data_IF_219859100798
#
_entry.id   IF_219859100798
#
_cell.length_a   1.000
_cell.length_b   1.000
_cell.length_c   1.000
_cell.angle_alpha   90.00
_cell.angle_beta   90.00
_cell.angle_gamma   90.00
#
_symmetry.space_group_name_H-M   'P 1'
#
loop_
_entity.id
_entity.type
_entity.pdbx_description
1 polymer ?
#
# COMPACT_ATOMS: atom_id res chain seq x y z
N UNK A 1 -76.99 -50.15 -23.61
CA UNK A 1 -76.96 -49.18 -24.99
C UNK A 1 -75.49 -48.14 -24.55
N UNK A 2 -74.53 -48.14 -25.25
CA UNK A 2 -73.12 -47.11 -25.04
C UNK A 2 -72.78 -46.82 -23.89
N UNK A 3 -71.59 -47.21 -23.26
CA UNK A 3 -70.62 -46.70 -22.43
C UNK A 3 -69.08 -47.55 -22.79
N UNK A 4 -68.45 -46.49 -24.26
CA UNK A 4 -67.37 -45.54 -23.84
C UNK A 4 -65.75 -46.53 -23.13
N UNK A 5 -65.63 -46.78 -24.30
CA UNK A 5 -63.80 -47.40 -24.16
C UNK A 5 -63.18 -46.06 -23.91
N UNK A 6 -62.47 -45.79 -22.32
CA UNK A 6 -61.73 -45.04 -22.23
C UNK A 6 -60.15 -45.33 -22.55
N UNK A 7 -59.49 -44.80 -23.70
CA UNK A 7 -57.57 -44.95 -23.44
C UNK A 7 -57.63 -43.95 -22.66
N UNK A 8 -56.69 -44.59 -21.82
CA UNK A 8 -55.81 -43.42 -20.66
C UNK A 8 -54.13 -43.81 -21.96
N UNK A 9 -54.16 -42.50 -22.03
CA UNK A 9 -52.96 -41.86 -22.60
C UNK A 9 -51.77 -41.60 -21.60
N UNK A 10 -51.24 -42.54 -21.66
CA UNK A 10 -49.91 -41.92 -20.72
C UNK A 10 -49.04 -40.79 -21.32
N UNK A 11 -49.22 -39.55 -20.48
CA UNK A 11 -48.23 -38.45 -20.64
C UNK A 11 -47.47 -38.59 -19.73
N UNK A 12 -46.18 -38.93 -20.50
CA UNK A 12 -44.49 -39.16 -20.03
C UNK A 12 -44.58 -37.26 -19.84
N UNK A 13 -44.79 -36.36 -18.46
CA UNK A 13 -43.90 -34.95 -18.99
C UNK A 13 -42.65 -34.83 -18.97
N UNK A 14 -41.75 -34.38 -20.05
CA UNK A 14 -40.55 -34.46 -20.25
C UNK A 14 -40.08 -33.38 -19.31
N UNK A 15 -39.67 -33.23 -18.40
CA UNK A 15 -38.99 -31.75 -17.43
C UNK A 15 -37.66 -31.36 -19.08
N UNK A 16 -37.98 -30.16 -18.79
CA UNK A 16 -36.87 -29.62 -19.59
C UNK A 16 -35.87 -29.70 -18.51
N UNK A 17 -34.92 -30.26 -18.64
CA UNK A 17 -33.64 -29.63 -18.08
C UNK A 17 -33.10 -28.04 -18.91
N UNK A 18 -33.71 -27.12 -17.59
CA UNK A 18 -33.12 -26.19 -18.13
C UNK A 18 -31.50 -26.14 -18.06
N UNK A 19 -31.17 -26.67 -19.62
CA UNK A 19 -29.45 -26.37 -19.34
C UNK A 19 -29.21 -24.61 -18.89
N UNK A 20 -28.32 -24.37 -17.61
CA UNK A 20 -28.07 -23.60 -17.75
C UNK A 20 -27.04 -23.08 -18.53
N UNK A 21 -27.20 -22.55 -19.87
CA UNK A 21 -26.41 -21.34 -20.23
C UNK A 21 -24.78 -21.21 -19.30
N UNK A 22 -23.73 -21.19 -19.97
CA UNK A 22 -22.91 -21.30 -19.20
C UNK A 22 -23.15 -19.25 -19.16
N UNK A 23 -23.00 -19.04 -17.87
CA UNK A 23 -23.27 -17.52 -17.56
C UNK A 23 -21.94 -17.21 -18.52
N UNK A 24 -22.18 -16.42 -19.54
CA UNK A 24 -21.54 -15.25 -20.09
C UNK A 24 -21.17 -14.71 -19.27
N UNK A 25 -19.89 -14.61 -18.35
CA UNK A 25 -19.04 -13.68 -17.49
C UNK A 25 -18.91 -12.62 -18.71
N UNK A 26 -19.64 -12.23 -19.46
CA UNK A 26 -19.55 -10.67 -20.39
C UNK A 26 -18.50 -9.73 -19.14
N UNK A 27 -16.55 -9.75 -19.07
CA UNK A 27 -16.35 -9.03 -19.15
C UNK A 27 -17.06 -7.31 -19.78
N UNK A 28 -17.84 -7.17 -18.62
CA UNK A 28 -17.91 -5.90 -18.21
C UNK A 28 -16.51 -5.35 -17.47
N UNK A 29 -15.62 -5.89 -18.69
CA UNK A 29 -14.43 -4.58 -18.16
C UNK A 29 -14.84 -3.35 -18.30
N UNK A 30 -15.15 -2.59 -16.78
CA UNK A 30 -15.13 -1.03 -16.73
C UNK A 30 -13.99 -1.14 -17.90
N UNK A 31 -13.99 -0.75 -19.48
CA UNK A 31 -13.69 0.22 -20.25
C UNK A 31 -14.42 1.40 -20.19
N UNK A 32 -13.35 1.79 -19.30
CA UNK A 32 -13.34 3.36 -18.87
C UNK A 32 -13.84 4.20 -20.51
N UNK A 33 -15.10 4.45 -20.39
CA UNK A 33 -15.59 5.30 -21.61
C UNK A 33 -14.99 6.88 -20.80
N UNK A 34 -13.85 7.53 -21.36
CA UNK A 34 -13.32 8.51 -21.43
C UNK A 34 -12.74 8.81 -20.55
N UNK A 35 -10.62 8.67 -20.14
CA UNK A 35 -10.10 9.98 -21.34
C UNK A 35 -11.14 11.45 -21.28
N UNK A 36 -11.88 11.61 -19.91
CA UNK A 36 -12.23 12.99 -20.12
C UNK A 36 -10.88 13.72 -18.96
N UNK A 37 -10.59 14.36 -19.62
CA UNK A 37 -9.14 15.25 -18.89
C UNK A 37 -8.26 14.59 -17.89
N UNK A 38 -7.54 13.43 -18.23
CA UNK A 38 -6.65 12.58 -17.38
C UNK A 38 -6.28 13.72 -16.68
N UNK A 39 -5.91 14.54 -15.49
CA UNK A 39 -5.73 15.32 -14.52
C UNK A 39 -3.92 15.06 -14.64
N UNK A 40 -2.95 15.46 -13.99
CA UNK A 40 -1.77 15.09 -13.84
C UNK A 40 -1.55 14.40 -12.63
N UNK A 41 -2.94 14.36 -12.03
CA UNK A 41 -3.22 13.22 -10.36
C UNK A 41 -3.58 11.75 -11.29
N UNK A 42 -4.19 12.05 -11.84
CA UNK A 42 -4.99 10.59 -12.47
C UNK A 42 -3.42 9.57 -13.24
N UNK A 43 -2.67 10.41 -14.06
CA UNK A 43 -1.59 10.11 -14.53
C UNK A 43 -0.40 9.12 -13.47
N UNK A 44 -0.23 10.39 -11.97
CA UNK A 44 -0.21 10.11 -10.67
C UNK A 44 -0.27 8.42 -10.29
N UNK A 45 -1.41 7.78 -10.40
CA UNK A 45 -1.91 6.95 -10.03
C UNK A 45 -1.41 5.36 -11.00
N UNK A 46 -1.44 6.16 -12.07
CA UNK A 46 -0.62 4.52 -13.01
C UNK A 46 0.33 3.87 -12.90
N UNK A 47 0.76 4.51 -12.15
CA UNK A 47 2.59 4.17 -11.64
C UNK A 47 2.28 2.74 -10.90
N UNK A 48 1.30 3.29 -9.90
CA UNK A 48 1.34 1.88 -9.27
C UNK A 48 0.06 0.68 -9.44
N UNK A 49 0.65 -0.07 -8.61
CA UNK A 49 0.05 -1.64 -8.80
C UNK A 49 -0.88 -1.94 -7.53
N UNK A 50 -2.09 -1.97 -7.45
CA UNK A 50 -2.79 -2.13 -6.36
C UNK A 50 -2.39 -3.43 -5.65
N UNK A 51 -3.05 -3.09 -4.23
CA UNK A 51 -2.24 -4.23 -3.23
C UNK A 51 -2.97 -4.51 -2.31
N UNK A 52 -3.57 -5.95 -1.53
CA UNK A 52 -4.58 -5.67 -0.39
C UNK A 52 -3.67 -6.02 0.52
N UNK A 53 -3.62 -5.32 1.75
CA UNK A 53 -2.30 -5.30 2.80
C UNK A 53 -3.27 -5.48 4.21
N UNK A 54 -3.18 -6.63 4.72
CA UNK A 54 -3.86 -6.82 6.37
C UNK A 54 -2.90 -6.31 7.53
N UNK A 55 -1.32 -6.80 7.04
CA UNK A 55 -0.34 -6.20 7.67
C UNK A 55 1.14 -6.54 7.33
N UNK A 56 1.49 -4.91 6.99
CA UNK A 56 2.85 -4.61 6.14
C UNK A 56 3.88 -3.91 7.07
N UNK A 57 4.85 -4.60 7.11
CA UNK A 57 6.26 -4.26 7.61
C UNK A 57 6.79 -3.48 6.61
N UNK A 58 7.29 -1.92 6.67
CA UNK A 58 7.73 -0.67 5.36
C UNK A 58 9.09 -0.75 6.29
N UNK A 59 9.87 -1.26 5.99
CA UNK A 59 11.61 -0.22 6.43
C UNK A 59 12.28 0.07 4.86
N UNK A 60 13.26 0.41 5.06
CA UNK A 60 14.77 0.65 4.33
C UNK A 60 15.51 0.01 3.40
N UNK A 61 15.43 -1.48 2.78
CA UNK A 61 16.55 -1.91 2.78
C UNK A 61 17.43 -1.55 2.11
N UNK A 62 18.62 -1.17 2.45
CA UNK A 62 19.85 -0.53 1.95
C UNK A 62 20.79 -1.60 1.14
N UNK A 63 20.54 -3.10 0.93
CA UNK A 63 21.80 -3.53 0.38
C UNK A 63 20.77 -4.81 -0.34
N UNK A 64 21.04 -4.66 -2.01
CA UNK A 64 20.76 -6.06 -3.02
C UNK A 64 20.21 -7.17 -2.52
N UNK A 65 19.50 -7.57 -1.84
CA UNK A 65 19.44 -8.81 -1.96
C UNK A 65 18.90 -9.83 -3.29
N UNK A 66 20.07 -10.51 -3.89
CA UNK A 66 19.52 -10.80 -5.20
C UNK A 66 18.37 -11.93 -5.23
N UNK A 67 17.93 -12.44 -4.32
CA UNK A 67 17.28 -13.52 -3.94
C UNK A 67 15.84 -13.24 -3.34
N UNK A 68 15.72 -11.76 -3.30
CA UNK A 68 14.48 -11.56 -2.71
C UNK A 68 13.63 -10.28 -3.39
N UNK A 69 12.57 -10.43 -3.95
CA UNK A 69 11.84 -9.43 -4.66
C UNK A 69 11.47 -8.79 -3.42
N UNK A 70 12.22 -7.36 -2.73
CA UNK A 70 11.83 -6.95 -2.23
C UNK A 70 10.54 -5.59 -2.44
N UNK A 71 9.08 -5.91 -1.95
CA UNK A 71 8.14 -5.99 -2.04
C UNK A 71 8.16 -4.25 -2.64
N UNK A 72 8.82 -3.28 -1.68
CA UNK A 72 8.57 -1.82 -1.43
C UNK A 72 10.08 -1.41 -2.82
N UNK A 73 10.25 -1.77 -3.47
CA UNK A 73 11.68 -2.09 -4.51
C UNK A 73 10.89 -0.76 -5.53
N UNK A 74 9.49 -0.82 -5.88
CA UNK A 74 9.04 -0.72 -7.00
C UNK A 74 9.53 -0.55 -8.46
N UNK A 75 9.08 0.64 -9.32
CA UNK A 75 9.25 0.77 -10.53
C UNK A 75 9.58 2.58 -10.32
N UNK A 76 10.64 2.82 -11.51
CA UNK A 76 11.06 4.13 -11.46
C UNK A 76 9.42 5.11 -11.95
N UNK A 77 9.38 6.31 -11.20
CA UNK A 77 8.46 6.87 -11.85
C UNK A 77 8.77 7.73 -13.28
N UNK A 78 7.69 8.07 -13.39
CA UNK A 78 8.33 9.00 -14.84
C UNK A 78 8.15 10.38 -14.01
N UNK A 79 8.78 11.68 -15.04
CA UNK A 79 9.05 12.44 -14.73
C UNK A 79 7.83 13.27 -14.81
N UNK A 80 6.25 13.30 -15.14
CA UNK A 80 5.25 13.44 -15.22
C UNK A 80 4.66 13.51 -13.80
N UNK A 81 5.04 11.62 -13.62
CA UNK A 81 4.06 11.53 -12.21
C UNK A 81 5.12 12.23 -10.98
N UNK A 82 6.16 11.91 -11.26
CA UNK A 82 7.63 13.22 -10.53
C UNK A 82 7.41 14.62 -9.66
N UNK A 83 6.67 15.15 -11.35
CA UNK A 83 6.41 16.62 -11.30
C UNK A 83 5.32 16.85 -10.34
N UNK A 84 4.25 15.99 -10.27
CA UNK A 84 2.77 16.08 -9.62
C UNK A 84 3.28 15.98 -8.11
N UNK A 85 4.48 15.29 -7.17
CA UNK A 85 4.78 15.49 -5.88
C UNK A 85 5.26 16.74 -5.74
N UNK A 86 5.03 16.86 -3.72
CA UNK A 86 5.27 17.82 -3.56
C UNK A 86 6.40 18.90 -3.49
N UNK A 87 6.60 20.38 -4.10
CA UNK A 87 7.25 20.69 -4.20
C UNK A 87 9.09 20.60 -3.55
N UNK A 88 8.70 20.57 -2.29
CA UNK A 88 9.61 20.19 -0.99
C UNK A 88 10.63 18.77 -1.51
N UNK A 89 9.87 17.60 -1.57
CA UNK A 89 10.20 16.57 -2.03
C UNK A 89 11.04 15.97 -3.62
N UNK A 90 10.45 17.08 -4.52
CA UNK A 90 11.33 17.30 -5.91
C UNK A 90 12.32 17.83 -5.78
N UNK A 91 12.39 18.58 -4.78
CA UNK A 91 13.86 19.62 -4.73
C UNK A 91 14.83 18.40 -4.12
N UNK A 92 14.33 17.88 -2.97
CA UNK A 92 15.00 16.58 -2.05
C UNK A 92 15.92 15.91 -2.95
N UNK A 93 14.71 14.97 -3.81
CA UNK A 93 15.30 14.74 -4.77
C UNK A 93 16.63 15.00 -5.96
N UNK A 94 16.23 15.84 -6.23
CA UNK A 94 17.25 17.01 -6.94
C UNK A 94 18.62 17.35 -6.25
N UNK A 95 18.61 17.68 -4.70
CA UNK A 95 19.84 17.99 -4.34
C UNK A 95 20.66 16.60 -3.61
N UNK A 96 19.95 15.58 -3.83
CA UNK A 96 20.28 14.15 -3.21
C UNK A 96 20.36 13.29 -4.28
N UNK A 97 20.36 13.85 -5.66
CA UNK A 97 20.57 13.14 -7.11
C UNK A 97 19.97 11.64 -6.55
N UNK A 98 18.46 11.91 -6.34
CA UNK A 98 17.88 10.30 -5.87
C UNK A 98 16.61 10.42 -6.95
N UNK A 99 16.30 9.05 -7.22
CA UNK A 99 15.40 8.25 -8.01
C UNK A 99 14.12 7.79 -6.99
N UNK A 100 12.96 8.73 -7.57
CA UNK A 100 11.34 7.92 -7.00
C UNK A 100 11.16 6.94 -7.94
N UNK A 101 10.44 5.78 -7.06
CA UNK A 101 10.11 4.51 -7.24
C UNK A 101 8.87 4.41 -6.89
N UNK A 102 7.87 4.49 -7.84
CA UNK A 102 6.47 4.42 -7.02
C UNK A 102 6.32 2.36 -6.89
N UNK A 103 6.18 2.17 -5.66
CA UNK A 103 5.54 0.76 -4.91
C UNK A 103 4.39 0.39 -5.08
N UNK A 104 3.42 0.69 -4.05
CA UNK A 104 2.30 0.01 -4.36
C UNK A 104 1.10 0.96 -4.02
N UNK A 105 0.11 0.81 -4.58
CA UNK A 105 -1.28 1.62 -3.66
C UNK A 105 -2.32 0.50 -2.82
N UNK A 106 -2.54 1.15 -1.79
CA UNK A 106 -3.50 0.42 -0.61
C UNK A 106 -4.92 1.20 -0.41
N UNK A 107 -5.98 0.23 -0.54
CA UNK A 107 -7.24 1.11 0.20
C UNK A 107 -6.84 1.65 1.41
N UNK A 108 -7.24 2.95 1.52
CA UNK A 108 -7.61 3.77 2.41
C UNK A 108 -9.01 4.06 2.92
N UNK A 109 -9.35 4.79 3.74
CA UNK A 109 -10.36 5.45 4.05
C UNK A 109 -11.19 6.19 2.62
N UNK A 110 -12.01 5.95 2.23
CA UNK A 110 -12.80 6.37 0.72
C UNK A 110 -11.62 6.86 -0.34
N UNK A 111 -10.49 6.42 -0.44
CA UNK A 111 -9.16 7.02 -1.16
C UNK A 111 -8.49 5.84 -1.26
N UNK A 112 -6.81 5.88 -2.43
CA UNK A 112 -6.11 5.14 -2.04
C UNK A 112 -5.12 5.86 -1.54
N UNK A 113 -4.15 4.93 -1.13
CA UNK A 113 -2.75 5.80 -0.38
C UNK A 113 -1.46 5.06 -1.13
N UNK A 114 -0.86 5.71 -1.70
CA UNK A 114 -0.18 5.41 -2.75
C UNK A 114 1.60 5.43 -2.27
N UNK A 115 2.47 4.53 -1.87
CA UNK A 115 3.64 4.45 -1.73
C UNK A 115 4.95 4.72 -2.72
N UNK A 116 5.65 5.48 -2.40
CA UNK A 116 6.78 5.91 -3.06
C UNK A 116 8.04 5.49 -2.36
N UNK A 117 9.35 4.95 -2.88
CA UNK A 117 10.42 5.04 -2.28
C UNK A 117 11.27 5.85 -2.90
N UNK A 118 12.13 6.96 -2.22
CA UNK A 118 13.42 7.53 -2.61
C UNK A 118 14.43 7.29 -2.58
N UNK A 119 15.28 6.66 -3.69
CA UNK A 119 16.55 6.28 -3.23
C UNK A 119 17.42 6.95 -3.38
N UNK A 120 18.39 7.47 -2.86
CA UNK A 120 19.63 8.31 -2.74
C UNK A 120 20.69 7.69 -2.04
N UNK A 121 21.91 8.29 -2.86
CA UNK A 121 23.21 7.51 -2.11
C UNK A 121 22.95 7.54 -0.64
N UNK A 122 22.59 8.50 0.22
CA UNK A 122 23.25 8.89 1.41
C UNK A 122 21.75 8.68 2.39
N UNK A 123 20.41 8.57 1.82
CA UNK A 123 19.20 8.31 2.44
C UNK A 123 18.35 7.78 2.00
N UNK A 124 17.66 6.81 2.18
CA UNK A 124 16.46 6.39 1.52
C UNK A 124 14.84 6.30 2.16
N UNK A 125 14.11 6.43 1.76
CA UNK A 125 13.01 7.07 1.77
C UNK A 125 11.57 6.62 1.69
N UNK A 126 10.75 6.12 2.21
CA UNK A 126 9.48 5.25 2.00
C UNK A 126 8.78 6.35 2.41
N UNK A 127 7.37 7.17 1.53
CA UNK A 127 6.47 8.44 1.81
C UNK A 127 5.38 7.96 1.07
N UNK A 128 4.39 8.17 1.96
CA UNK A 128 2.61 7.85 1.38
C UNK A 128 2.10 9.21 1.26
N UNK A 129 0.96 9.10 0.01
CA UNK A 129 0.58 10.14 -0.39
C UNK A 129 -0.78 9.48 -0.62
N UNK A 130 -1.83 10.82 -0.90
CA UNK A 130 -2.88 10.85 -1.71
C UNK A 130 -3.35 11.71 -2.38
N UNK A 131 -4.21 11.46 -3.44
CA UNK A 131 -4.53 12.68 -4.23
C UNK A 131 -5.65 13.09 -3.56
N UNK A 132 -5.87 14.35 -3.54
CA UNK A 132 -7.25 14.89 -2.58
C UNK A 132 -7.06 16.47 -3.47
N UNK A 133 -8.31 16.64 -4.45
CA UNK A 133 -8.90 18.50 -4.85
C UNK A 133 -7.73 18.35 -6.25
N UNK A 134 -6.93 16.93 -7.01
CA UNK A 134 -6.41 17.14 -8.32
C UNK A 134 -4.94 17.04 -7.75
N UNK A 135 -4.39 16.91 -6.47
CA UNK A 135 -3.13 17.09 -6.04
C UNK A 135 -2.47 16.09 -5.53
N UNK A 136 -1.57 15.33 -5.49
CA UNK A 136 -0.97 14.61 -4.97
C UNK A 136 -0.39 15.00 -3.86
N UNK A 137 -0.74 14.76 -2.30
CA UNK A 137 -0.48 15.32 -1.07
C UNK A 137 0.29 14.55 -0.41
N UNK A 138 1.35 15.11 0.12
CA UNK A 138 2.04 14.09 1.35
C UNK A 138 1.13 13.95 2.57
N UNK A 139 1.48 12.69 2.75
CA UNK A 139 0.49 11.86 4.53
C UNK A 139 1.66 11.72 5.15
N UNK A 140 2.37 11.24 5.14
CA UNK A 140 3.39 10.45 6.01
C UNK A 140 4.60 9.73 5.60
N UNK A 141 5.91 9.84 6.36
CA UNK A 141 6.66 9.18 5.74
C UNK A 141 7.05 7.88 6.54
N UNK A 142 7.07 6.95 6.38
CA UNK A 142 6.53 5.44 6.33
C UNK A 142 7.87 4.70 7.19
N UNK A 143 8.74 5.07 5.94
CA UNK A 143 10.41 4.81 6.55
C UNK A 143 11.45 5.63 5.81
N UNK A 144 12.75 5.56 6.84
CA UNK A 144 13.90 6.08 6.27
C UNK A 144 14.86 5.74 6.72
N UNK A 145 16.33 5.63 6.22
CA UNK A 145 17.40 5.73 6.38
C UNK A 145 18.15 6.30 5.99
N UNK A 146 18.98 7.36 7.09
CA UNK A 146 19.37 8.71 6.87
C UNK A 146 20.82 8.33 7.73
N UNK A 147 22.33 8.14 7.15
CA UNK A 147 23.20 7.79 7.56
C UNK A 147 24.61 8.94 7.72
N UNK A 148 24.33 10.12 8.46
CA UNK A 148 24.98 11.19 8.19
C UNK A 148 26.35 11.29 9.01
N UNK A 149 27.66 11.43 8.94
CA UNK A 149 29.00 11.59 9.53
C UNK A 149 29.08 9.96 10.78
N UNK A 150 28.70 9.58 11.71
CA UNK A 150 28.92 9.34 12.73
C UNK A 150 27.27 8.46 13.48
N UNK A 151 26.14 9.12 12.67
CA UNK A 151 25.14 8.85 13.38
C UNK A 151 24.18 8.31 12.06
N UNK A 152 23.05 6.87 12.21
CA UNK A 152 22.69 6.73 11.44
C UNK A 152 20.89 7.12 12.22
N UNK A 153 20.27 8.12 11.84
CA UNK A 153 19.01 7.92 12.00
C UNK A 153 18.01 6.66 11.33
N UNK A 154 17.00 5.61 11.39
CA UNK A 154 16.18 5.05 10.81
C UNK A 154 15.28 5.03 11.73
N UNK A 155 13.97 5.01 10.62
CA UNK A 155 12.30 4.82 11.17
C UNK A 155 11.87 3.63 10.04
N UNK A 156 11.47 2.62 11.07
CA UNK A 156 10.12 1.72 10.12
C UNK A 156 9.07 1.93 10.89
N UNK A 157 7.68 1.42 9.80
CA UNK A 157 6.56 1.37 10.10
C UNK A 157 6.03 0.13 9.91
N UNK A 158 5.02 -0.07 10.56
CA UNK A 158 3.87 -1.32 10.19
C UNK A 158 2.62 -0.83 10.11
N UNK A 159 1.91 -1.00 8.99
CA UNK A 159 0.56 -0.61 8.23
C UNK A 159 -0.38 -2.18 8.30
N UNK A 160 -1.12 -1.97 9.71
CA UNK A 160 -1.82 -2.87 10.08
C UNK A 160 -3.83 -2.27 10.57
N UNK A 161 -4.42 -2.72 10.81
CA UNK A 161 -5.93 -2.63 11.54
C UNK A 161 -5.75 -3.29 12.87
N UNK A 162 -5.12 -2.29 14.16
CA UNK A 162 -4.97 -3.01 15.76
C UNK A 162 -6.28 -3.26 16.33
N UNK A 163 -6.96 -2.03 16.19
CA UNK A 163 -8.81 -2.33 16.93
C UNK A 163 -10.10 -2.99 15.92
N UNK A 164 -9.30 -3.22 15.14
CA UNK A 164 -10.25 -4.01 14.03
C UNK A 164 -11.55 -3.32 13.68
N UNK A 165 -11.59 -2.09 13.21
CA UNK A 165 -12.37 -0.77 12.71
C UNK A 165 -12.39 -0.76 11.54
N UNK A 166 -11.72 -1.75 10.68
CA UNK A 166 -11.53 -1.68 9.16
C UNK A 166 -10.33 -0.63 8.26
N UNK A 167 -10.02 0.37 9.17
CA UNK A 167 -9.27 1.47 9.16
C UNK A 167 -7.68 1.05 9.70
N UNK A 168 -7.19 1.64 8.75
CA UNK A 168 -5.45 1.50 8.78
C UNK A 168 -4.79 2.37 9.61
N UNK A 169 -4.55 1.39 11.25
CA UNK A 169 -3.45 1.85 12.06
C UNK A 169 -2.06 2.29 11.77
N UNK A 170 -0.85 2.63 12.35
CA UNK A 170 0.31 3.07 11.60
C UNK A 170 0.97 2.96 13.12
N UNK A 171 2.18 1.85 13.33
CA UNK A 171 2.98 1.72 14.35
C UNK A 171 4.33 2.14 13.75
N UNK A 172 5.05 2.79 14.27
CA UNK A 172 6.31 3.60 14.00
C UNK A 172 7.16 3.21 15.01
N UNK A 173 8.53 2.44 14.69
CA UNK A 173 9.67 2.54 15.42
C UNK A 173 11.00 3.08 14.92
N UNK A 174 11.42 4.66 15.49
CA UNK A 174 12.49 5.10 15.21
C UNK A 174 13.43 5.11 15.84
N UNK A 175 14.95 4.73 15.06
CA UNK A 175 16.40 4.65 16.14
C UNK A 175 16.97 5.49 15.59
N UNK A 176 18.09 5.73 16.77
CA UNK A 176 19.49 6.22 16.37
C UNK A 176 20.33 5.66 16.97
N UNK A 177 21.32 5.09 16.26
CA UNK A 177 22.53 4.49 16.18
C UNK A 177 23.79 5.10 16.01
N UNK A 178 24.75 5.59 16.77
CA UNK A 178 26.24 5.79 16.45
C UNK A 178 27.22 4.77 16.60
N UNK A 179 28.53 4.75 15.94
CA UNK A 179 29.32 3.80 15.42
C UNK A 179 30.09 3.89 17.29
N UNK A 180 29.82 4.32 18.00
CA UNK A 180 30.48 4.41 19.48
C UNK A 180 29.71 3.50 20.44
N UNK A 181 28.21 3.96 20.38
CA UNK A 181 27.64 3.14 21.58
C UNK A 181 26.56 2.42 21.20
N UNK A 182 26.21 1.92 19.67
CA UNK A 182 25.37 1.31 19.10
C UNK A 182 24.00 2.08 19.12
N UNK A 183 22.80 1.34 19.58
CA UNK A 183 21.87 1.88 19.69
C UNK A 183 21.95 3.16 20.68
N UNK A 184 21.39 4.57 20.66
CA UNK A 184 21.50 5.34 21.41
C UNK A 184 19.91 5.99 22.20
N UNK A 185 19.15 5.69 21.06
CA UNK A 185 17.36 6.57 21.34
C UNK A 185 16.52 5.33 20.60
N UNK A 186 15.48 4.64 20.94
CA UNK A 186 14.38 4.28 20.64
C UNK A 186 13.13 4.73 20.83
N UNK A 187 12.36 5.35 19.70
CA UNK A 187 10.65 5.84 19.97
C UNK A 187 9.95 4.81 19.00
N UNK A 188 8.95 4.80 20.60
CA UNK A 188 7.63 3.83 19.60
C UNK A 188 6.39 4.76 19.43
N UNK A 189 6.00 5.01 18.26
CA UNK A 189 4.50 5.91 18.37
C UNK A 189 3.92 5.30 17.35
N UNK A 190 2.19 5.32 17.98
CA UNK A 190 1.28 4.88 17.25
C UNK A 190 0.39 5.88 16.31
N UNK A 191 -0.45 5.57 15.38
CA UNK A 191 -1.61 6.68 14.79
C UNK A 191 -2.38 5.84 14.44
N UNK A 192 -3.23 6.50 14.59
CA UNK A 192 -4.57 6.36 14.10
C UNK A 192 -5.27 6.72 12.86
N UNK A 193 -5.84 6.74 11.80
CA UNK A 193 -6.54 7.38 10.81
C UNK A 193 -7.50 8.04 10.72
N UNK A 194 -7.97 9.59 11.00
CA UNK A 194 -9.09 9.89 11.35
C UNK A 194 -9.72 9.59 10.57
N UNK A 195 -11.36 9.38 10.69
CA UNK A 195 -12.40 9.01 9.43
C UNK A 195 -12.32 10.58 8.84
N UNK A 196 -12.88 11.52 9.99
CA UNK A 196 -13.16 12.78 9.36
C UNK A 196 -12.74 13.53 8.54
N UNK A 197 -10.85 13.55 8.74
CA UNK A 197 -10.49 14.30 7.78
C UNK A 197 -9.32 13.54 7.07
N UNK A 198 -9.04 11.79 7.37
CA UNK A 198 -8.04 11.37 6.66
C UNK A 198 -6.67 11.58 7.15
N UNK A 199 -6.25 12.18 8.49
CA UNK A 199 -5.37 12.44 8.62
C UNK A 199 -4.67 11.18 10.04
N UNK A 200 -3.46 10.89 9.68
CA UNK A 200 -2.98 10.43 11.07
C UNK A 200 -2.83 11.05 11.96
N UNK A 201 -3.22 10.49 12.95
CA UNK A 201 -3.31 11.34 14.61
C UNK A 201 -2.49 9.98 15.59
N UNK A 202 -1.69 10.99 16.76
CA UNK A 202 -0.90 9.89 17.28
C UNK A 202 -2.03 9.87 18.31
N UNK A 203 -1.70 8.36 19.01
CA UNK A 203 -3.10 7.73 19.96
C UNK A 203 -1.53 7.28 21.07
N UNK A 204 -2.63 6.91 22.28
CA UNK A 204 -1.83 6.05 23.16
C UNK A 204 -2.53 4.80 23.67
N UNK A 205 -4.04 5.32 23.15
CA UNK A 205 -5.56 4.37 23.22
C UNK A 205 -5.10 2.83 22.71
N UNK A 206 -4.25 3.04 21.62
CA UNK A 206 -4.46 1.36 20.74
C UNK A 206 -3.32 0.36 21.76
N UNK A 207 -4.02 -0.90 21.98
CA UNK A 207 -3.25 -1.81 22.29
C UNK A 207 -2.28 -2.59 21.30
N UNK A 208 -1.11 -2.13 20.98
CA UNK A 208 -0.22 -2.50 20.23
C UNK A 208 0.51 -3.81 20.38
N UNK A 209 0.63 -4.94 20.06
CA UNK A 209 1.02 -5.93 20.42
C UNK A 209 2.02 -6.21 20.29
N UNK A 210 3.50 -5.31 20.77
CA UNK A 210 4.62 -5.31 20.62
C UNK A 210 5.94 -6.25 20.62
N UNK A 211 5.05 -7.66 21.11
CA UNK A 211 5.88 -8.43 21.05
C UNK A 211 6.28 -9.47 19.78
N UNK A 212 5.40 -8.90 18.57
CA UNK A 212 5.62 -9.11 17.48
C UNK A 212 5.71 -8.18 16.68
N UNK A 213 6.09 -6.92 17.29
CA UNK A 213 6.38 -5.62 16.20
C UNK A 213 8.48 -5.74 16.57
N UNK A 214 8.85 -5.95 15.40
CA UNK A 214 10.15 -6.33 15.01
C UNK A 214 10.70 -4.93 14.27
N UNK A 215 12.12 -4.24 14.37
CA UNK A 215 12.69 -3.51 13.63
C UNK A 215 13.79 -4.23 12.95
N UNK A 216 14.00 -3.51 11.62
CA UNK A 216 14.83 -4.04 10.27
C UNK A 216 15.88 -3.90 10.88
N UNK A 217 16.65 -5.08 11.20
CA UNK A 217 18.41 -4.41 11.51
C UNK A 217 18.95 -5.12 10.36
N UNK A 218 19.72 -4.18 9.51
CA UNK A 218 20.73 -4.57 8.31
C UNK A 218 21.53 -5.89 8.91
N UNK A 219 21.85 -6.82 8.26
CA UNK A 219 23.06 -7.77 8.10
C UNK A 219 22.44 -8.37 9.59
N UNK A 220 21.57 -8.23 10.07
CA UNK A 220 21.26 -9.58 10.96
C UNK A 220 19.89 -10.13 10.33
N UNK A 221 20.16 -11.06 9.23
CA UNK A 221 19.85 -12.69 9.28
C UNK A 221 19.95 -13.20 10.31
N UNK A 222 18.21 -13.51 11.11
CA UNK A 222 17.72 -14.32 11.82
C UNK A 222 17.76 -15.44 11.00
N UNK A 223 18.53 -16.40 11.19
CA UNK A 223 18.52 -18.31 10.86
C UNK A 223 17.66 -18.33 11.39
N UNK A 224 16.76 -18.98 10.95
CA UNK A 224 14.96 -19.18 11.07
C UNK A 224 14.96 -20.74 9.94
#
# INVERSE_FOLDING_TARGET
>A
MRHCIFFGFLLLAALPLSAQSPVDVGRGGMQTTALEEATGADLFATNFEESNVGFLHIYVDPTDDPLETYLLRGREMSDTAVAMLPARLRRLAKDDDATFYATLAIKGIDENLYLTRLDAPRRDQIDMFAIRDGKVKHLKTLAYLDCGGTECLQMDSYITDVNLDTDFDLIQIARRTTEQNGTTDERRTVYYMSPDNRRWKVTEELDVPWEGIQFYEPGHEEDH
#
